data_IF_185364897781
#
_entry.id   IF_185364897781
#
_cell.length_a   1.000
_cell.length_b   1.000
_cell.length_c   1.000
_cell.angle_alpha   90.00
_cell.angle_beta   90.00
_cell.angle_gamma   90.00
#
_symmetry.space_group_name_H-M   'P 1'
#
loop_
_entity.id
_entity.type
_entity.pdbx_description
1 polymer ?
#
# COMPACT_ATOMS: atom_id res chain seq x y z
N UNK A 1 22.19 -12.62 4.93
CA UNK A 1 21.83 -12.46 4.00
C UNK A 1 19.97 -11.66 4.43
N UNK A 2 20.40 -9.99 4.43
CA UNK A 2 19.45 -9.27 4.57
C UNK A 2 18.31 -9.03 3.54
N UNK A 3 17.29 -9.45 3.53
CA UNK A 3 16.18 -9.28 2.61
C UNK A 3 14.71 -8.57 2.94
N UNK A 4 14.96 -7.72 1.76
CA UNK A 4 13.22 -7.07 2.64
C UNK A 4 12.19 -7.24 1.35
N UNK A 5 11.09 -6.86 1.71
CA UNK A 5 9.98 -7.08 1.14
C UNK A 5 9.21 -6.20 0.74
N UNK A 6 8.75 -5.89 0.02
CA UNK A 6 7.73 -4.75 -0.73
C UNK A 6 6.44 -5.02 -1.26
N UNK A 7 5.27 -5.08 -0.96
CA UNK A 7 4.12 -4.99 -1.58
C UNK A 7 3.98 -4.05 -2.53
N UNK A 8 3.29 -4.35 -3.81
CA UNK A 8 2.80 -3.05 -4.84
C UNK A 8 1.59 -3.83 -5.82
N UNK A 9 1.32 -3.13 -6.10
CA UNK A 9 0.52 -3.15 -7.86
C UNK A 9 1.22 -3.05 -9.00
N UNK A 10 2.20 -2.06 -9.14
CA UNK A 10 3.08 -1.93 -10.26
C UNK A 10 2.25 -1.37 -11.30
N UNK A 11 1.01 -0.38 -11.20
CA UNK A 11 0.17 -0.15 -11.97
C UNK A 11 -0.21 0.89 -12.90
N UNK A 12 1.15 1.32 -13.93
CA UNK A 12 2.00 0.95 -13.98
C UNK A 12 3.40 1.23 -12.80
N UNK A 13 4.45 0.60 -13.40
CA UNK A 13 5.72 0.84 -12.86
C UNK A 13 6.51 1.85 -12.94
N UNK A 14 6.31 3.36 -12.45
CA UNK A 14 6.85 4.27 -12.72
C UNK A 14 7.64 5.29 -11.52
N UNK A 15 8.20 6.46 -12.10
CA UNK A 15 9.37 7.12 -11.26
C UNK A 15 9.02 7.33 -9.42
N UNK A 16 7.95 7.46 -8.84
CA UNK A 16 7.83 6.88 -7.74
C UNK A 16 8.32 5.65 -7.19
N UNK A 17 7.66 4.57 -7.70
CA UNK A 17 8.22 3.23 -7.41
C UNK A 17 9.66 2.93 -7.67
N UNK A 18 9.98 3.36 -7.95
CA UNK A 18 11.97 3.39 -8.59
C UNK A 18 12.57 3.91 -7.41
N UNK A 19 11.92 5.18 -6.97
CA UNK A 19 12.24 6.32 -5.87
C UNK A 19 11.65 5.24 -4.35
N UNK A 20 11.17 4.64 -4.36
CA UNK A 20 10.54 3.81 -3.19
C UNK A 20 11.51 2.34 -3.02
N UNK A 21 11.54 1.99 -4.55
CA UNK A 21 12.44 0.52 -4.04
C UNK A 21 14.13 1.07 -3.89
N UNK A 22 14.49 2.51 -4.42
CA UNK A 22 15.91 2.61 -3.58
C UNK A 22 15.65 2.88 -2.56
N UNK A 23 15.00 3.93 -1.81
CA UNK A 23 14.86 4.31 -0.70
C UNK A 23 14.60 2.92 0.04
N UNK A 24 14.15 1.77 -0.37
CA UNK A 24 13.76 0.31 0.61
C UNK A 24 15.55 -0.23 0.83
N UNK A 25 16.05 -0.29 0.32
CA UNK A 25 17.31 -0.80 -0.38
C UNK A 25 18.46 -0.36 0.88
N UNK A 26 18.37 0.86 0.69
CA UNK A 26 18.94 2.09 1.50
C UNK A 26 18.63 2.32 2.95
N UNK A 27 17.55 2.41 3.10
CA UNK A 27 17.55 1.90 4.62
C UNK A 27 16.78 1.21 5.29
N UNK A 28 17.10 -0.62 4.77
CA UNK A 28 17.43 -1.63 5.25
C UNK A 28 18.44 -2.19 5.03
N UNK A 29 19.62 -1.50 4.28
CA UNK A 29 20.91 -1.76 3.94
C UNK A 29 20.44 -3.60 3.40
N UNK A 30 19.62 -4.26 2.72
CA UNK A 30 19.31 -5.12 2.22
C UNK A 30 20.32 -5.70 1.15
N UNK A 31 20.78 -6.82 1.12
CA UNK A 31 20.91 -7.39 0.28
C UNK A 31 20.26 -8.19 -1.56
N UNK A 32 18.83 -7.96 -0.60
CA UNK A 32 17.72 -8.33 -1.93
C UNK A 32 16.56 -8.04 -1.93
N UNK A 33 15.87 -7.94 -2.93
CA UNK A 33 14.75 -7.30 -2.47
C UNK A 33 13.52 -8.63 -3.02
N UNK A 34 12.49 -8.79 -2.16
CA UNK A 34 11.11 -9.58 -2.46
C UNK A 34 9.80 -8.65 -2.56
N UNK A 35 9.06 -8.78 -3.92
CA UNK A 35 7.97 -7.70 -4.15
C UNK A 35 7.17 -8.95 -4.64
N UNK A 36 6.06 -8.79 -3.51
CA UNK A 36 4.60 -9.40 -3.80
C UNK A 36 3.71 -8.30 -4.15
N UNK A 37 3.57 -8.83 -5.51
CA UNK A 37 3.00 -8.17 -6.44
C UNK A 37 1.50 -8.59 -6.88
N UNK A 38 0.19 -7.95 -6.60
CA UNK A 38 -1.09 -8.22 -7.18
C UNK A 38 -1.06 -8.84 -8.84
N UNK A 39 -1.51 -9.66 -9.51
CA UNK A 39 -1.89 -10.53 -10.56
C UNK A 39 -2.65 -9.29 -11.34
N UNK A 40 -3.65 -9.87 -12.42
CA UNK A 40 -3.98 -9.32 -13.31
C UNK A 40 -5.27 -8.36 -12.84
N UNK A 41 -5.69 -8.51 -11.38
CA UNK A 41 -6.71 -7.47 -11.02
C UNK A 41 -5.80 -7.27 -10.02
N UNK A 42 -6.07 -5.76 -9.61
CA UNK A 42 -5.29 -4.98 -8.00
C UNK A 42 -6.94 -4.39 -7.39
N UNK A 43 -6.67 -4.02 -6.14
CA UNK A 43 -7.18 -3.84 -4.39
C UNK A 43 -8.65 -3.19 -4.88
N UNK A 44 -8.86 -2.33 -6.23
CA UNK A 44 -9.85 -1.87 -6.56
C UNK A 44 -10.68 -2.64 -7.00
N UNK A 45 -10.58 -3.90 -7.08
CA UNK A 45 -11.35 -5.00 -7.92
C UNK A 45 -11.21 -4.66 -9.88
N UNK A 46 -10.36 -3.85 -10.39
CA UNK A 46 -10.37 -3.61 -11.65
C UNK A 46 -9.13 -4.31 -11.99
N UNK A 47 -8.92 -4.06 -13.64
CA UNK A 47 -8.47 -5.02 -14.09
C UNK A 47 -6.72 -4.29 -14.22
N UNK A 48 -5.46 -4.55 -14.22
CA UNK A 48 -4.16 -3.45 -14.44
C UNK A 48 -4.33 -3.19 -15.90
N UNK A 49 -3.59 -2.09 -15.85
CA UNK A 49 -2.98 -1.77 -16.92
C UNK A 49 -2.63 -2.54 -18.41
N UNK A 50 -2.04 -3.54 -17.65
CA UNK A 50 -0.79 -4.52 -18.30
C UNK A 50 -0.99 -5.58 -17.97
N UNK A 51 -0.76 -6.87 -18.51
CA UNK A 51 -0.59 -7.74 -17.41
C UNK A 51 0.47 -8.46 -16.69
N UNK A 52 0.46 -9.43 -16.22
CA UNK A 52 1.11 -9.48 -14.53
C UNK A 52 3.02 -10.01 -15.18
N UNK A 53 2.77 -10.32 -16.12
CA UNK A 53 4.50 -10.75 -16.86
C UNK A 53 5.15 -9.26 -17.04
N UNK A 54 4.59 -8.32 -17.85
CA UNK A 54 4.99 -7.12 -18.13
C UNK A 54 5.12 -6.53 -17.07
N UNK A 55 4.53 -6.38 -15.95
CA UNK A 55 4.69 -5.82 -14.98
C UNK A 55 5.66 -6.44 -14.08
N UNK A 56 5.42 -7.84 -14.02
CA UNK A 56 6.92 -8.63 -13.17
C UNK A 56 8.47 -7.57 -14.10
N UNK A 57 8.62 -7.89 -15.54
CA UNK A 57 9.68 -7.35 -16.16
C UNK A 57 10.19 -6.06 -15.90
N UNK A 58 9.13 -5.09 -15.16
CA UNK A 58 8.96 -4.11 -14.87
C UNK A 58 10.02 -4.10 -14.11
N UNK A 59 9.98 -4.37 -12.50
CA UNK A 59 9.69 -4.71 -11.26
C UNK A 59 11.36 -5.68 -11.37
N UNK A 60 11.78 -6.27 -12.06
CA UNK A 60 13.22 -7.10 -12.17
C UNK A 60 14.01 -5.74 -12.72
N UNK A 61 13.51 -4.94 -14.47
CA UNK A 61 14.69 -4.55 -14.75
C UNK A 61 14.83 -2.98 -13.85
N UNK A 62 14.03 -2.99 -13.00
CA UNK A 62 13.92 -1.56 -11.34
C UNK A 62 14.81 -2.13 -10.55
N UNK A 63 15.59 -3.67 -10.24
CA UNK A 63 16.29 -4.36 -9.38
C UNK A 63 15.80 -5.32 -8.61
N UNK A 64 14.31 -5.46 -8.72
CA UNK A 64 13.54 -6.28 -7.58
C UNK A 64 14.16 -7.48 -8.30
N UNK A 65 14.63 -8.64 -6.95
CA UNK A 65 15.56 -9.75 -7.44
C UNK A 65 14.43 -11.02 -7.75
N UNK A 66 13.25 -10.86 -6.71
CA UNK A 66 11.78 -12.05 -6.72
C UNK A 66 10.78 -11.22 -7.37
N UNK A 67 9.87 -11.64 -8.05
CA UNK A 67 8.70 -11.27 -8.27
C UNK A 67 7.49 -12.63 -7.38
N UNK A 68 6.68 -12.32 -6.84
CA UNK A 68 5.86 -13.14 -6.07
C UNK A 68 4.48 -12.91 -6.26
N UNK A 69 3.45 -13.78 -7.29
CA UNK A 69 1.92 -13.35 -7.40
C UNK A 69 1.34 -13.47 -6.04
N UNK A 70 0.51 -12.24 -5.72
CA UNK A 70 -0.58 -12.44 -4.16
C UNK A 70 -1.78 -13.11 -5.17
N UNK A 71 -2.34 -13.91 -4.69
CA UNK A 71 -3.92 -14.34 -5.04
C UNK A 71 -4.80 -13.40 -5.19
N UNK A 72 -5.38 -13.67 -6.20
CA UNK A 72 -6.21 -12.82 -6.73
C UNK A 72 -7.49 -12.46 -5.47
N UNK A 73 -7.82 -13.60 -4.61
CA UNK A 73 -8.42 -13.49 -3.17
C UNK A 73 -8.33 -12.33 -2.69
N UNK A 74 -6.99 -12.26 -2.85
CA UNK A 74 -6.44 -11.04 -1.24
C UNK A 74 -6.38 -10.12 -2.49
N UNK A 75 -5.38 -9.76 -3.28
CA UNK A 75 -5.06 -9.07 -4.38
C UNK A 75 -6.69 -7.90 -4.57
N UNK A 76 -7.98 -8.58 -4.58
CA UNK A 76 -8.92 -7.69 -5.05
C UNK A 76 -10.31 -7.59 -3.69
N UNK A 77 -9.03 -7.83 -2.55
CA UNK A 77 -10.28 -7.86 -1.31
C UNK A 77 -9.91 -6.14 -0.48
N UNK A 78 -10.64 -6.33 1.04
CA UNK A 78 -10.24 -5.19 1.82
C UNK A 78 -9.36 -4.57 2.20
N UNK A 79 -8.45 -3.33 2.87
CA UNK A 79 -6.79 -3.34 2.81
C UNK A 79 -6.52 -4.33 3.41
N UNK A 80 -7.31 -4.77 5.21
CA UNK A 80 -7.10 -5.94 6.03
C UNK A 80 -6.54 -7.01 5.26
N UNK A 81 -7.63 -7.57 4.41
CA UNK A 81 -7.51 -8.80 3.96
C UNK A 81 -5.97 -9.14 2.62
N UNK A 82 -6.14 -7.85 1.46
CA UNK A 82 -4.93 -7.60 1.20
C UNK A 82 -3.05 -7.59 1.57
N UNK A 83 -3.66 -7.01 2.76
CA UNK A 83 -2.23 -6.65 3.49
C UNK A 83 -1.90 -8.03 4.15
N UNK A 84 -2.85 -8.99 5.02
CA UNK A 84 -2.92 -10.03 5.69
C UNK A 84 -2.47 -11.02 4.61
N UNK A 85 -3.24 -11.22 3.30
CA UNK A 85 -2.68 -12.39 2.40
C UNK A 85 -1.30 -11.80 2.12
N UNK A 86 -0.91 -10.85 1.69
CA UNK A 86 0.69 -10.14 1.20
C UNK A 86 1.73 -10.42 2.54
N UNK A 87 1.44 -10.44 3.47
CA UNK A 87 2.29 -10.52 4.57
C UNK A 87 2.49 -11.50 4.58
N UNK A 88 1.68 -12.52 5.16
CA UNK A 88 1.70 -14.05 5.07
C UNK A 88 2.21 -15.30 3.84
N UNK A 89 2.27 -14.36 2.76
CA UNK A 89 3.56 -14.75 1.66
C UNK A 89 4.74 -14.33 2.06
N UNK A 90 4.91 -13.21 2.54
CA UNK A 90 6.86 -12.67 2.60
C UNK A 90 7.47 -13.81 3.68
N UNK A 91 6.10 -13.59 5.17
CA UNK A 91 6.21 -14.47 6.38
C UNK A 91 6.41 -15.88 6.00
N UNK A 92 5.75 -16.61 5.34
CA UNK A 92 5.97 -17.64 4.65
C UNK A 92 7.36 -18.29 4.09
N UNK A 93 8.06 -17.28 3.43
CA UNK A 93 8.97 -17.69 2.60
C UNK A 93 10.15 -18.03 3.60
N UNK A 94 10.55 -17.39 5.09
CA UNK A 94 11.38 -18.01 6.00
C UNK A 94 12.55 -17.16 5.53
N UNK A 95 12.37 -16.32 4.37
CA UNK A 95 14.02 -15.14 4.24
C UNK A 95 14.05 -13.95 4.29
N UNK A 96 12.79 -13.87 4.21
CA UNK A 96 12.38 -12.39 4.62
C UNK A 96 12.64 -12.14 6.05
N UNK A 97 13.35 -10.56 6.19
CA UNK A 97 13.79 -9.70 7.68
C UNK A 97 13.33 -8.82 7.47
N UNK A 98 12.81 -7.60 6.28
CA UNK A 98 12.19 -6.40 6.61
C UNK A 98 10.98 -6.62 5.98
N UNK A 99 10.02 -5.84 5.89
CA UNK A 99 9.35 -5.03 4.82
C UNK A 99 9.22 -3.44 4.79
N UNK A 100 9.28 -3.28 3.52
CA UNK A 100 9.39 -1.70 3.50
C UNK A 100 8.41 -1.18 2.84
N UNK A 101 7.48 -0.32 3.36
CA UNK A 101 6.22 0.40 2.41
C UNK A 101 6.42 1.71 2.52
N UNK A 102 5.51 2.72 1.29
CA UNK A 102 5.30 3.83 1.50
C UNK A 102 4.54 4.44 2.44
N UNK A 103 4.26 5.57 3.43
CA UNK A 103 3.17 6.06 3.98
C UNK A 103 3.18 7.80 3.69
N UNK A 104 2.03 8.68 4.51
CA UNK A 104 1.79 9.36 4.17
C UNK A 104 2.72 10.37 5.62
N UNK A 105 2.30 9.64 6.59
CA UNK A 105 3.16 10.00 7.50
C UNK A 105 4.75 9.64 7.77
N UNK A 106 5.34 8.79 7.28
CA UNK A 106 6.64 8.51 7.29
C UNK A 106 7.02 8.12 8.71
N UNK A 107 6.27 7.94 9.37
CA UNK A 107 6.33 7.76 10.95
C UNK A 107 6.04 6.48 11.25
N UNK A 108 6.73 5.61 11.49
CA UNK A 108 6.75 3.79 11.59
C UNK A 108 6.52 3.51 13.06
N UNK A 109 6.87 4.49 14.30
CA UNK A 109 5.97 3.83 15.42
C UNK A 109 5.35 4.57 15.94
N UNK A 110 4.79 5.72 15.18
CA UNK A 110 3.47 5.95 14.98
C UNK A 110 2.74 4.88 14.38
N UNK A 111 2.59 4.67 13.31
CA UNK A 111 1.91 3.60 12.65
C UNK A 111 1.97 2.14 13.45
N UNK A 112 3.05 1.73 14.26
CA UNK A 112 3.26 0.58 14.94
C UNK A 112 2.58 0.78 16.44
N UNK A 113 2.15 1.39 16.75
CA UNK A 113 1.53 1.91 18.43
C UNK A 113 0.26 1.90 17.80
N UNK A 114 -0.53 2.62 16.56
CA UNK A 114 -1.92 2.43 16.09
C UNK A 114 -2.07 1.09 15.95
N UNK A 115 -1.42 0.65 15.13
CA UNK A 115 -1.34 -0.91 14.92
C UNK A 115 -1.46 -1.95 16.22
N UNK A 116 -0.43 -2.06 17.30
CA UNK A 116 -0.91 -2.42 18.35
C UNK A 116 -2.36 -2.15 19.22
N UNK A 117 -2.62 -0.70 19.32
CA UNK A 117 -4.28 -0.55 19.90
C UNK A 117 -4.99 -1.36 19.49
N UNK A 118 -5.65 -0.91 17.99
CA UNK A 118 -6.33 -1.91 16.81
C UNK A 118 -5.87 -3.48 17.52
N UNK A 119 -4.71 -4.10 17.03
CA UNK A 119 -4.96 -5.54 17.22
C UNK A 119 -5.66 -5.97 18.93
N UNK A 120 -4.82 -5.29 20.05
CA UNK A 120 -5.10 -6.10 21.33
C UNK A 120 -5.87 -5.53 21.82
N UNK A 121 -6.87 -4.54 20.96
CA UNK A 121 -8.11 -3.80 21.85
C UNK A 121 -8.52 -3.15 23.51
N UNK A 122 -7.68 -2.38 23.58
CA UNK A 122 -7.59 -2.61 25.30
C UNK A 122 -8.54 -1.81 25.82
N UNK A 123 -9.12 -2.64 27.46
CA UNK A 123 -10.74 -1.89 27.16
C UNK A 123 -11.56 -0.76 27.04
N UNK A 124 -10.33 0.42 27.52
CA UNK A 124 -10.82 1.40 27.44
C UNK A 124 -10.80 2.05 26.12
N UNK A 125 -9.94 1.64 25.10
CA UNK A 125 -10.61 1.68 23.49
C UNK A 125 -11.40 0.79 23.40
N UNK A 126 -12.14 -0.31 24.11
CA UNK A 126 -13.34 -0.98 23.34
C UNK A 126 -14.64 -0.35 23.90
N UNK A 127 -14.55 0.32 24.72
CA UNK A 127 -15.46 0.58 25.24
C UNK A 127 -15.85 2.46 24.35
N UNK A 128 -14.48 2.74 24.07
CA UNK A 128 -15.05 4.39 23.14
C UNK A 128 -15.51 3.82 21.90
N UNK A 129 -15.07 2.67 21.04
CA UNK A 129 -15.49 2.09 20.03
C UNK A 129 -16.84 1.86 20.29
N UNK A 130 -17.39 1.08 21.16
CA UNK A 130 -18.87 0.69 21.42
C UNK A 130 -19.67 1.86 21.66
N UNK A 131 -19.35 2.69 22.19
CA UNK A 131 -19.92 3.88 22.71
C UNK A 131 -20.59 4.71 21.13
N UNK A 132 -19.53 5.20 20.49
CA UNK A 132 -19.27 5.85 18.59
C UNK A 132 -20.04 4.96 18.05
N UNK A 133 -20.12 3.47 18.16
CA UNK A 133 -20.81 2.53 17.37
C UNK A 133 -22.73 2.67 17.92
N UNK A 134 -22.60 2.81 19.04
CA UNK A 134 -24.17 3.38 19.50
C UNK A 134 -24.46 4.51 18.99
N UNK A 135 -24.02 5.78 19.10
CA UNK A 135 -24.13 6.78 18.62
C UNK A 135 -24.46 6.61 16.98
N UNK A 136 -24.26 5.75 16.26
CA UNK A 136 -24.46 5.70 15.05
C UNK A 136 -23.41 5.83 13.73
N UNK A 137 -22.45 5.98 14.10
CA UNK A 137 -21.05 6.46 13.46
C UNK A 137 -20.54 5.06 12.51
N UNK A 138 -20.46 5.30 11.67
CA UNK A 138 -19.99 4.33 10.66
C UNK A 138 -18.40 3.47 11.08
N UNK A 139 -18.42 2.55 11.23
CA UNK A 139 -16.83 2.05 11.98
C UNK A 139 -15.68 2.08 11.78
N UNK A 140 -15.64 3.00 10.50
CA UNK A 140 -14.32 3.39 10.24
C UNK A 140 -14.46 4.77 11.03
N UNK A 141 -15.37 5.17 10.89
CA UNK A 141 -15.17 6.64 12.14
C UNK A 141 -15.13 6.36 13.33
N UNK A 142 -16.19 5.42 14.03
CA UNK A 142 -16.09 5.53 14.88
C UNK A 142 -14.61 4.54 15.62
N UNK A 143 -13.59 3.86 14.82
CA UNK A 143 -12.63 3.81 15.23
C UNK A 143 -12.23 4.75 15.50
N UNK A 144 -11.69 5.34 14.12
CA UNK A 144 -10.67 6.53 14.46
C UNK A 144 -11.17 7.33 15.38
N UNK A 145 -12.64 8.00 15.90
CA UNK A 145 -12.49 8.44 17.01
C UNK A 145 -12.28 7.92 18.69
N UNK A 146 -12.06 6.77 18.61
CA UNK A 146 -11.87 6.36 19.58
C UNK A 146 -10.14 5.79 19.51
N UNK A 147 -9.99 5.54 18.87
CA UNK A 147 -8.27 5.70 18.82
C UNK A 147 -7.87 7.24 19.08
N UNK A 148 -8.30 8.18 18.80
CA UNK A 148 -8.29 9.77 19.28
C UNK A 148 -8.34 9.76 20.83
N UNK A 149 -9.48 9.23 21.27
CA UNK A 149 -9.61 9.61 22.82
C UNK A 149 -8.90 8.51 23.27
N UNK A 150 -8.82 7.54 22.82
CA UNK A 150 -8.04 6.68 23.95
C UNK A 150 -6.66 6.60 23.84
N UNK A 151 -6.15 7.50 22.81
CA UNK A 151 -4.49 8.30 22.75
C UNK A 151 -4.08 9.60 23.82
N UNK A 152 -5.81 10.17 23.78
CA UNK A 152 -5.55 11.87 24.65
C UNK A 152 -5.88 10.60 25.66
N UNK A 153 -6.43 10.00 26.31
CA UNK A 153 -6.92 9.62 27.60
C UNK A 153 -5.14 8.91 28.36
N UNK A 154 -4.66 8.50 27.63
CA UNK A 154 -3.21 8.18 27.96
C UNK A 154 -2.13 8.75 27.21
N UNK A 155 -2.74 10.40 27.70
CA UNK A 155 -1.44 11.50 27.32
C UNK A 155 -0.20 11.65 26.22
N UNK A 156 -0.58 10.72 25.06
CA UNK A 156 -0.10 11.08 23.85
C UNK A 156 -0.19 12.65 23.44
N UNK A 157 1.14 13.24 23.33
CA UNK A 157 0.79 14.50 22.43
C UNK A 157 0.65 14.09 21.37
N UNK A 158 -0.40 14.05 20.56
CA UNK A 158 -0.89 14.17 19.28
C UNK A 158 -1.46 15.26 18.86
N UNK A 159 -1.01 16.02 17.92
CA UNK A 159 -2.67 16.59 16.88
C UNK A 159 -3.44 15.95 16.77
N UNK A 160 -4.64 16.36 17.03
CA UNK A 160 -6.14 15.31 16.58
C UNK A 160 -6.18 15.73 15.14
N UNK A 161 -5.91 16.91 14.46
CA UNK A 161 -6.01 17.30 12.97
C UNK A 161 -4.71 16.54 12.37
N UNK A 162 -3.74 16.30 12.44
CA UNK A 162 -2.58 15.35 11.99
C UNK A 162 -2.79 14.09 12.31
N UNK A 163 -3.71 13.40 13.49
CA UNK A 163 -3.91 12.31 13.73
C UNK A 163 -5.16 11.94 12.06
N UNK A 164 -6.39 12.32 12.47
CA UNK A 164 -7.08 12.34 11.60
C UNK A 164 -6.77 12.14 10.37
N UNK A 165 -5.89 13.20 10.21
CA UNK A 165 -5.30 12.80 8.79
C UNK A 165 -4.64 11.57 8.12
N UNK A 166 -4.13 11.62 9.01
CA UNK A 166 -3.05 9.80 9.38
C UNK A 166 -4.10 8.50 8.75
N UNK A 167 -5.16 8.61 9.84
CA UNK A 167 -6.20 7.35 9.64
C UNK A 167 -6.73 7.57 8.46
N UNK A 168 -7.21 8.50 7.65
CA UNK A 168 -7.81 8.68 6.56
C UNK A 168 -6.83 8.59 5.49
N UNK A 169 -5.88 8.74 5.37
CA UNK A 169 -4.84 8.23 4.16
C UNK A 169 -4.51 7.20 3.71
N UNK A 170 -4.77 6.71 2.93
CA UNK A 170 -4.95 5.13 1.78
C UNK A 170 -3.65 4.91 2.58
N UNK A 171 -2.11 5.06 1.85
CA UNK A 171 -1.09 4.55 2.52
C UNK A 171 -0.79 4.08 3.67
N UNK A 172 -1.08 4.98 4.57
CA UNK A 172 -0.80 4.75 5.97
C UNK A 172 -2.16 4.39 6.76
N UNK A 173 -3.39 3.81 5.76
CA UNK A 173 -3.82 2.84 5.70
C UNK A 173 -3.42 0.78 5.62
N UNK A 174 -2.63 1.02 4.64
CA UNK A 174 -2.08 -0.20 4.49
C UNK A 174 -1.39 -0.37 5.40
N UNK A 175 -0.54 0.63 5.59
CA UNK A 175 0.89 0.65 6.31
C UNK A 175 0.47 0.08 8.07
N UNK A 176 -0.69 0.74 8.37
CA UNK A 176 -1.13 0.26 9.64
C UNK A 176 -1.87 -1.33 9.27
N UNK A 177 -2.65 -1.97 8.38
CA UNK A 177 -2.72 -3.35 8.31
C UNK A 177 -1.26 -4.28 8.09
N UNK A 178 -0.65 -4.06 7.49
CA UNK A 178 0.47 -4.46 7.68
C UNK A 178 1.13 -4.66 8.91
N UNK A 179 1.17 -3.78 9.53
CA UNK A 179 1.86 -3.83 11.19
C UNK A 179 0.82 -4.97 11.62
N UNK A 180 -0.37 -4.65 11.90
CA UNK A 180 -1.11 -5.50 12.33
C UNK A 180 -0.99 -6.98 11.84
N UNK A 181 -0.84 -7.24 10.49
CA UNK A 181 -0.89 -8.64 10.09
C UNK A 181 1.05 -8.82 10.58
N UNK A 182 1.97 -8.13 10.90
CA UNK A 182 3.04 -8.73 11.51
C UNK A 182 2.43 -9.63 13.04
N UNK A 183 1.78 -8.33 13.59
CA UNK A 183 1.57 -8.83 14.97
C UNK A 183 0.41 -10.16 15.00
N UNK A 184 -0.25 -10.12 14.43
CA UNK A 184 -1.29 -11.03 13.89
C UNK A 184 -0.33 -12.52 13.83
N UNK A 185 0.43 -12.50 12.64
CA UNK A 185 1.41 -13.89 12.15
C UNK A 185 2.62 -14.02 13.76
N UNK A 186 2.42 -13.33 14.29
CA UNK A 186 3.73 -13.29 15.38
C UNK A 186 5.14 -13.29 14.46
N UNK A 187 5.05 -12.32 13.29
CA UNK A 187 6.28 -12.08 12.51
C UNK A 187 7.66 -11.56 13.32
N UNK A 188 8.87 -12.45 13.05
CA UNK A 188 9.85 -11.57 12.83
C UNK A 188 10.71 -10.44 11.72
N UNK A 189 9.99 -10.12 10.70
CA UNK A 189 10.11 -9.06 10.14
C UNK A 189 9.84 -8.18 10.92
N UNK A 190 10.97 -7.20 10.29
CA UNK A 190 11.04 -5.71 10.98
C UNK A 190 10.63 -4.76 9.87
N UNK A 191 9.15 -3.85 10.43
CA UNK A 191 8.24 -2.88 8.88
C UNK A 191 9.18 -1.42 9.11
N UNK A 192 9.63 -0.91 8.04
CA UNK A 192 9.83 0.09 8.36
C UNK A 192 9.04 0.99 6.95
N UNK A 193 9.05 2.43 7.05
CA UNK A 193 8.51 3.41 6.16
C UNK A 193 9.09 4.42 5.60
N UNK A 194 8.99 5.03 4.47
CA UNK A 194 9.38 5.73 3.62
C UNK A 194 8.38 6.82 3.45
N UNK A 195 8.86 8.22 3.48
CA UNK A 195 7.58 8.84 3.46
C UNK A 195 7.51 9.17 2.10
N UNK A 196 5.74 9.21 1.59
CA UNK A 196 5.64 9.72 0.01
C UNK A 196 5.52 11.40 -0.14
N UNK A 197 6.60 11.30 -1.06
CA UNK A 197 6.80 12.95 -1.64
C UNK A 197 6.05 12.77 -2.87
N UNK A 198 5.27 13.66 -3.40
CA UNK A 198 4.66 14.21 -4.65
C UNK A 198 2.78 13.94 -4.53
N UNK A 199 2.74 14.11 -5.40
CA UNK A 199 1.18 14.19 -5.50
C UNK A 199 0.02 12.92 -4.77
N UNK A 200 -0.80 13.67 -4.07
CA UNK A 200 -1.85 12.77 -3.25
C UNK A 200 -2.20 11.60 -4.36
N UNK A 201 -2.10 10.09 -3.54
CA UNK A 201 -3.09 9.18 -4.69
C UNK A 201 -4.62 9.30 -5.47
N UNK A 202 -4.93 10.50 -4.91
CA UNK A 202 -6.32 11.07 -5.99
C UNK A 202 -5.81 11.96 -7.01
N UNK A 203 -4.68 12.43 -7.31
CA UNK A 203 -4.30 13.40 -8.01
C UNK A 203 -4.33 12.58 -9.84
N UNK A 204 -5.14 13.24 -10.25
CA UNK A 204 -5.60 12.83 -11.63
C UNK A 204 -4.48 13.35 -12.95
N UNK A 205 -3.76 14.84 -12.31
CA UNK A 205 -3.27 15.64 -13.40
C UNK A 205 -1.63 15.22 -13.34
N UNK A 206 -1.18 15.36 -14.61
CA UNK A 206 0.38 15.09 -14.34
C UNK A 206 0.90 16.66 -14.57
N UNK A 207 2.00 16.61 -13.90
CA UNK A 207 2.50 18.12 -13.02
C UNK A 207 3.97 17.71 -13.69
N UNK A 208 4.70 18.44 -14.78
CA UNK A 208 6.28 18.45 -15.23
C UNK A 208 6.89 18.43 -14.35
N UNK A 209 7.06 18.63 -12.72
CA UNK A 209 7.99 19.00 -11.52
C UNK A 209 7.21 17.79 -10.74
N UNK A 210 6.70 16.88 -10.32
CA UNK A 210 6.55 16.26 -9.71
C UNK A 210 6.20 15.22 -10.27
N UNK A 211 6.17 14.40 -8.79
CA UNK A 211 6.12 12.71 -8.54
C UNK A 211 4.67 12.32 -9.68
N UNK A 212 4.19 11.93 -10.85
CA UNK A 212 3.07 11.47 -10.70
C UNK A 212 2.30 10.67 -10.13
N UNK A 213 1.12 10.37 -10.21
CA UNK A 213 1.11 9.08 -9.33
C UNK A 213 0.22 7.67 -10.41
N UNK A 214 0.33 6.84 -10.14
CA UNK A 214 0.04 5.58 -10.87
C UNK A 214 -1.49 6.06 -11.38
N UNK A 215 -2.55 6.93 -11.07
CA UNK A 215 -3.77 6.90 -11.17
C UNK A 215 -3.66 8.12 -12.74
N UNK A 216 -2.97 9.05 -12.25
CA UNK A 216 -2.85 10.18 -13.30
C UNK A 216 -1.85 9.55 -14.66
N UNK A 217 -0.72 8.81 -14.03
CA UNK A 217 0.04 8.18 -15.47
C UNK A 217 -1.45 6.79 -16.50
N UNK A 218 -2.35 6.00 -15.59
CA UNK A 218 -3.48 5.06 -16.49
C UNK A 218 -3.83 6.55 -17.18
N UNK A 219 -4.83 7.61 -16.43
CA UNK A 219 -5.74 8.20 -16.84
C UNK A 219 -4.93 8.76 -18.23
N UNK A 220 -3.85 9.40 -18.26
CA UNK A 220 -3.39 9.75 -19.68
C UNK A 220 -3.06 8.47 -20.87
N UNK A 221 -2.49 7.78 -20.61
CA UNK A 221 -2.36 6.47 -21.16
C UNK A 221 -4.15 6.25 -21.89
N UNK A 222 -4.93 6.28 -21.16
CA UNK A 222 -6.30 5.86 -21.65
C UNK A 222 -6.96 7.19 -22.56
N UNK A 223 -6.68 8.28 -22.06
CA UNK A 223 -7.25 9.33 -22.71
C UNK A 223 -6.41 10.36 -23.72
N UNK A 224 -5.15 10.31 -24.01
CA UNK A 224 -4.60 11.12 -24.90
C UNK A 224 -3.33 10.14 -25.15
N UNK A 225 -2.24 9.80 -24.79
CA UNK A 225 -1.44 9.42 -25.57
C UNK A 225 -0.30 8.39 -24.80
N UNK A 226 0.35 7.34 -24.88
CA UNK A 226 1.33 7.10 -24.21
C UNK A 226 2.43 7.73 -23.48
N UNK A 227 3.10 8.61 -25.25
CA UNK A 227 4.02 9.33 -25.62
C UNK A 227 4.23 10.71 -24.37
N UNK A 228 3.00 10.65 -23.72
CA UNK A 228 2.75 12.05 -22.46
C UNK A 228 3.29 10.60 -21.20
N UNK A 229 3.21 9.92 -20.94
CA UNK A 229 3.70 9.27 -19.58
C UNK A 229 5.37 8.72 -19.64
N UNK A 230 6.03 9.42 -20.70
CA UNK A 230 7.76 9.08 -20.91
C UNK A 230 8.38 9.76 -19.83
N UNK A 231 8.32 10.98 -19.36
CA UNK A 231 8.82 11.70 -18.14
C UNK A 231 8.35 11.27 -16.78
N UNK A 232 7.44 10.57 -16.45
CA UNK A 232 7.06 9.57 -15.35
C UNK A 232 7.25 8.48 -15.02
N UNK A 233 7.52 7.49 -15.98
CA UNK A 233 8.35 6.42 -15.85
C UNK A 233 9.54 6.39 -16.21
N UNK A 234 10.46 5.09 -16.02
CA UNK A 234 11.90 4.59 -16.31
C UNK A 234 11.23 4.30 -18.14
N UNK A 235 12.40 4.53 -18.54
CA UNK A 235 12.84 4.34 -20.26
C UNK A 235 12.52 2.82 -20.34
N UNK A 236 12.77 1.84 -19.58
CA UNK A 236 12.38 0.96 -19.92
C UNK A 236 11.15 -0.42 -19.68
N UNK A 237 10.30 0.42 -18.19
CA UNK A 237 8.84 0.55 -17.89
C UNK A 237 8.22 1.15 -19.46
N UNK A 238 8.00 2.30 -19.91
CA UNK A 238 8.13 2.70 -21.06
C UNK A 238 7.63 1.94 -22.11
N UNK A 239 8.97 1.69 -23.18
CA UNK A 239 9.45 0.56 -23.83
C UNK A 239 8.50 -0.81 -23.57
N UNK A 240 8.52 -1.28 -22.08
CA UNK A 240 7.16 -2.51 -22.32
C UNK A 240 5.62 -2.24 -22.76
N UNK A 241 5.43 -0.97 -21.82
CA UNK A 241 4.09 -0.79 -21.66
C UNK A 241 3.56 -0.60 -23.81
N UNK A 242 5.33 0.23 -24.12
CA UNK A 242 4.44 0.61 -25.87
C UNK A 242 4.21 -0.91 -26.58
N UNK A 243 5.27 -1.86 -26.42
CA UNK A 243 4.73 -3.38 -27.17
C UNK A 243 3.49 -4.02 -26.30
N UNK A 244 3.43 -3.26 -25.47
CA UNK A 244 1.91 -4.61 -25.34
C UNK A 244 0.60 -4.03 -25.27
N UNK A 245 -0.63 -4.82 -24.77
CA UNK A 245 -2.05 -4.24 -24.92
C UNK A 245 -1.99 -3.64 -23.80
N UNK A 246 -3.01 -2.91 -23.51
CA UNK A 246 -3.66 -2.67 -22.41
C UNK A 246 -5.05 -3.14 -21.85
N UNK A 247 -5.33 -3.29 -20.72
CA UNK A 247 -6.99 -3.83 -20.32
C UNK A 247 -7.88 -3.23 -20.69
N UNK A 248 -9.00 -3.89 -20.88
CA UNK A 248 -9.81 -3.08 -21.18
C UNK A 248 -10.77 -2.52 -19.79
N UNK A 249 -10.84 -1.55 -19.26
CA UNK A 249 -11.48 -1.37 -18.12
C UNK A 249 -12.76 -1.10 -17.76
N UNK A 250 -13.62 -1.88 -18.77
CA UNK A 250 -15.04 -1.98 -18.49
C UNK A 250 -15.24 -3.43 -18.39
N UNK A 251 -14.30 -4.43 -18.49
CA UNK A 251 -14.27 -5.71 -17.68
C UNK A 251 -13.54 -5.57 -16.26
N UNK A 252 -14.38 -5.66 -15.55
CA UNK A 252 -14.51 -5.67 -13.70
C UNK A 252 -14.79 -6.98 -13.16
N UNK A 253 -14.21 -7.47 -12.55
CA UNK A 253 -14.56 -8.68 -11.78
C UNK A 253 -15.36 -8.41 -10.86
N UNK A 254 -16.14 -8.71 -10.01
CA UNK A 254 -17.38 -8.13 -9.01
C UNK A 254 -15.84 -8.38 -7.64
N UNK A 255 -16.35 -7.45 -6.97
CA UNK A 255 -15.47 -7.44 -5.73
C UNK A 255 -16.54 -8.65 -4.86
N UNK A 256 -15.44 -9.18 -4.21
CA UNK A 256 -16.33 -9.91 -2.99
C UNK A 256 -16.84 -8.97 -1.83
N UNK A 257 -17.73 -9.00 -2.35
CA UNK A 257 -18.57 -8.03 -1.23
C UNK A 257 -17.84 -8.54 0.26
N UNK A 258 -17.03 -7.82 0.95
CA UNK A 258 -16.88 -8.04 1.98
C UNK A 258 -17.65 -6.84 2.57
N UNK A 259 -18.85 -7.30 3.54
CA UNK A 259 -19.65 -6.86 4.05
C UNK A 259 -18.66 -6.25 5.04
N UNK A 260 -18.03 -4.89 5.20
CA UNK A 260 -17.73 -4.25 6.06
C UNK A 260 -19.00 -3.67 6.92
N UNK A 261 -19.19 -4.42 8.20
CA UNK A 261 -20.75 -4.64 9.21
C UNK A 261 -20.39 -2.97 9.78
#
# INVERSE_FOLDING_TARGET
MNITGIITEYNPFHLGHELHLKSSKEITNCDGVICVMSGNFVQRGLPALTDKWTRTKMALEAGVDLVVELPTLFATSSAEFFAFGAVSLLNSLNVVNNICFGSECGDIDLIKKLSEIIINEPPLFKEYLKDYLKEGLPFPKARSKALMKYLDDNNYKIDFSYLEKVLNSSNNILAIEYCKSLYKLQSSIKPFTIQRLGADYNDEKLSKNEIASASAIRKSIYTSNIEESLDFMPKYSYNLLKNTSFSDLDKKIGRAHVWTP
#
